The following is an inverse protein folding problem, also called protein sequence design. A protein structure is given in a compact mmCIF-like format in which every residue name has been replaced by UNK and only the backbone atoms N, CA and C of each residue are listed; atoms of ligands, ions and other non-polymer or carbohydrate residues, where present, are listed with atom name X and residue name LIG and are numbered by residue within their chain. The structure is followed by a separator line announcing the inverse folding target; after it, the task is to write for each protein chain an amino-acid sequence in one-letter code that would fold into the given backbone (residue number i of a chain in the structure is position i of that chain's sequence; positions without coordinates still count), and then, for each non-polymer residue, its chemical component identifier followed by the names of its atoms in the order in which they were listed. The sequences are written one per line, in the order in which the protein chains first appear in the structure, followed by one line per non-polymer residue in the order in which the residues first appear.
data_IF_302328912768
#
_entry.id   IF_302328912768
#
_cell.length_a   1.000
_cell.length_b   1.000
_cell.length_c   1.000
_cell.angle_alpha   90.00
_cell.angle_beta   90.00
_cell.angle_gamma   90.00
#
_symmetry.space_group_name_H-M   'P 1'
#
loop_
_entity.id
_entity.type
_entity.pdbx_description
1 polymer ?
#
# COMPACT_ATOMS: atom_id res chain seq x y z
N UNK A 1 -40.65 -36.63 -44.13
CA UNK A 1 -40.46 -35.80 -43.61
C UNK A 1 -39.39 -35.75 -42.39
N UNK A 2 -38.31 -35.87 -42.62
CA UNK A 2 -37.64 -36.23 -41.48
C UNK A 2 -37.38 -35.28 -40.63
N UNK A 3 -37.53 -34.98 -39.09
CA UNK A 3 -36.68 -33.73 -38.46
C UNK A 3 -35.25 -33.99 -37.76
N UNK A 4 -34.46 -33.09 -38.86
CA UNK A 4 -33.28 -32.87 -38.52
C UNK A 4 -32.71 -32.16 -37.02
N UNK A 5 -31.54 -33.51 -36.35
CA UNK A 5 -31.64 -32.61 -35.04
C UNK A 5 -30.33 -32.35 -35.03
N UNK A 6 -30.34 -31.05 -34.61
CA UNK A 6 -29.18 -30.06 -34.20
C UNK A 6 -28.56 -29.80 -33.04
N UNK A 7 -27.31 -30.65 -32.98
CA UNK A 7 -26.47 -30.98 -32.03
C UNK A 7 -25.96 -29.47 -31.71
N UNK A 8 -25.98 -28.79 -30.73
CA UNK A 8 -25.64 -27.39 -30.11
C UNK A 8 -24.33 -27.99 -29.13
N UNK A 9 -23.33 -27.98 -29.50
CA UNK A 9 -21.81 -28.27 -28.63
C UNK A 9 -21.82 -27.42 -28.02
N UNK A 10 -21.79 -27.45 -26.72
CA UNK A 10 -21.24 -26.37 -25.84
C UNK A 10 -20.28 -26.82 -25.32
N UNK A 11 -19.25 -25.93 -26.17
CA UNK A 11 -17.63 -25.39 -25.62
C UNK A 11 -17.15 -25.24 -24.53
N UNK A 12 -16.96 -25.57 -23.19
CA UNK A 12 -16.70 -25.69 -22.23
C UNK A 12 -15.22 -25.04 -22.31
N UNK A 13 -15.19 -23.49 -22.46
CA UNK A 13 -13.83 -22.93 -22.31
C UNK A 13 -13.49 -23.56 -20.78
N UNK A 14 -12.34 -24.36 -20.47
CA UNK A 14 -11.90 -24.00 -18.82
C UNK A 14 -10.84 -23.02 -18.78
N UNK A 15 -11.46 -22.14 -17.84
CA UNK A 15 -10.45 -21.21 -17.78
C UNK A 15 -9.27 -21.59 -16.54
N UNK A 16 -7.97 -21.90 -17.12
CA UNK A 16 -7.09 -22.52 -16.13
C UNK A 16 -6.74 -21.00 -15.13
N UNK A 17 -7.15 -21.27 -14.17
CA UNK A 17 -6.91 -20.41 -12.68
C UNK A 17 -4.76 -20.36 -12.97
N UNK A 18 -4.57 -19.12 -13.55
CA UNK A 18 -3.50 -18.99 -13.70
C UNK A 18 -3.10 -18.29 -12.09
N UNK A 19 -2.16 -18.88 -11.42
CA UNK A 19 -1.73 -18.63 -9.84
C UNK A 19 -0.70 -17.30 -10.23
N UNK A 20 -1.12 -16.53 -9.42
CA UNK A 20 -0.25 -15.70 -9.23
C UNK A 20 1.59 -15.97 -8.81
N UNK A 21 2.19 -15.15 -9.18
CA UNK A 21 3.96 -15.95 -8.88
C UNK A 21 4.55 -14.84 -7.93
N UNK A 22 4.82 -15.22 -6.71
CA UNK A 22 5.78 -14.32 -5.86
C UNK A 22 7.26 -14.49 -5.86
N UNK A 23 7.99 -13.87 -6.18
CA UNK A 23 8.96 -13.92 -6.23
C UNK A 23 10.16 -13.31 -5.29
N UNK A 24 10.96 -13.99 -5.06
CA UNK A 24 11.86 -12.98 -3.83
C UNK A 24 13.06 -12.50 -5.16
N UNK A 25 13.49 -11.19 -4.45
CA UNK A 25 14.53 -10.37 -5.36
C UNK A 25 15.20 -9.99 -4.25
N UNK A 26 16.53 -9.73 -4.35
CA UNK A 26 17.63 -9.20 -3.31
C UNK A 26 17.93 -7.76 -4.28
N UNK A 27 17.96 -6.29 -3.46
CA UNK A 27 18.12 -5.06 -3.86
C UNK A 27 18.98 -4.67 -2.85
N UNK A 28 20.65 -4.97 -3.85
CA UNK A 28 21.58 -4.00 -3.44
C UNK A 28 21.46 -2.23 -3.79
N UNK A 29 21.70 -1.99 -2.27
CA UNK A 29 21.67 -0.25 -2.05
C UNK A 29 23.43 0.14 -2.55
N UNK A 30 23.43 1.14 -2.56
CA UNK A 30 24.91 2.03 -2.96
C UNK A 30 25.65 1.95 -1.71
N UNK A 31 25.80 2.19 -0.47
CA UNK A 31 26.36 1.39 0.26
C UNK A 31 26.61 -0.18 0.57
N UNK A 32 26.15 -0.81 -0.50
CA UNK A 32 26.27 -2.47 -0.33
C UNK A 32 25.62 -3.55 0.51
N UNK A 33 24.83 -2.64 1.44
CA UNK A 33 23.98 -3.37 1.92
C UNK A 33 22.66 -3.99 0.79
N UNK A 34 22.24 -5.08 1.38
CA UNK A 34 21.13 -5.42 0.41
C UNK A 34 19.68 -5.49 1.24
N UNK A 35 18.70 -5.75 0.49
CA UNK A 35 16.95 -5.97 1.13
C UNK A 35 16.39 -6.95 0.79
N UNK A 36 15.56 -7.76 1.70
CA UNK A 36 14.85 -9.01 0.71
C UNK A 36 13.48 -8.24 0.41
N UNK A 37 13.55 -8.33 -1.10
CA UNK A 37 12.18 -7.80 -1.89
C UNK A 37 11.23 -9.05 -1.76
N UNK A 38 9.64 -9.05 -1.56
CA UNK A 38 8.77 -10.09 -2.08
C UNK A 38 8.27 -9.28 -3.62
N UNK A 39 8.19 -9.73 -4.57
CA UNK A 39 8.20 -9.35 -6.11
C UNK A 39 6.66 -10.46 -6.10
N UNK A 40 5.38 -9.81 -5.75
CA UNK A 40 4.14 -10.58 -6.27
C UNK A 40 3.83 -9.67 -7.61
N UNK A 41 3.26 -10.65 -8.53
CA UNK A 41 2.83 -10.58 -10.21
C UNK A 41 1.57 -11.19 -10.11
N UNK A 42 0.71 -10.14 -10.63
CA UNK A 42 -0.51 -11.12 -11.50
C UNK A 42 -0.46 -12.18 -12.67
N UNK A 43 -1.36 -13.01 -12.54
CA UNK A 43 -1.36 -13.88 -13.83
C UNK A 43 -1.14 -13.38 -14.90
N UNK A 44 0.13 -14.01 -15.96
CA UNK A 44 0.31 -13.74 -17.22
C UNK A 44 1.34 -13.41 -17.58
N UNK A 45 1.84 -13.01 -18.73
CA UNK A 45 3.24 -12.93 -19.43
C UNK A 45 3.69 -11.58 -20.12
N UNK A 46 2.39 -10.91 -19.35
CA UNK A 46 2.67 -9.29 -19.93
C UNK A 46 3.32 -8.52 -18.81
N UNK A 47 3.53 -7.15 -19.08
CA UNK A 47 4.11 -6.42 -18.13
C UNK A 47 2.94 -5.68 -17.53
N UNK A 48 2.83 -5.02 -16.02
CA UNK A 48 2.21 -4.98 -15.36
C UNK A 48 2.22 -3.32 -15.07
N UNK A 49 1.77 -2.25 -14.35
CA UNK A 49 1.96 -1.17 -13.46
C UNK A 49 2.13 -1.62 -12.08
N UNK A 50 2.77 -1.03 -11.46
CA UNK A 50 3.40 -1.67 -10.47
C UNK A 50 3.12 -0.06 -8.99
N UNK A 51 3.42 -1.32 -8.03
CA UNK A 51 3.40 -0.06 -6.23
C UNK A 51 4.62 -1.32 -5.50
N UNK A 52 5.34 0.07 -5.23
CA UNK A 52 6.08 -0.57 -3.32
C UNK A 52 5.25 -0.56 -2.19
N UNK A 53 5.36 -1.21 -2.03
CA UNK A 53 4.72 -1.15 -0.11
C UNK A 53 5.78 -1.19 0.32
N UNK A 54 6.07 0.17 1.30
CA UNK A 54 6.70 0.67 2.48
C UNK A 54 5.80 -0.13 3.82
N UNK A 55 6.46 -1.12 4.14
CA UNK A 55 6.10 -1.44 5.88
C UNK A 55 5.94 -0.27 6.90
N UNK A 56 5.24 -0.80 7.96
CA UNK A 56 5.40 0.37 9.38
C UNK A 56 6.78 -0.08 9.81
N UNK A 57 6.89 0.57 11.42
CA UNK A 57 7.77 0.18 12.45
C UNK A 57 7.50 -1.19 13.05
N UNK A 58 8.52 -2.13 13.32
CA UNK A 58 8.07 -3.09 14.01
C UNK A 58 7.19 -3.83 13.06
N UNK A 59 7.04 -3.72 11.98
CA UNK A 59 5.68 -4.53 11.06
C UNK A 59 6.49 -4.80 9.86
N UNK A 60 6.58 -5.72 9.35
CA UNK A 60 7.48 -6.66 8.08
C UNK A 60 6.20 -6.95 7.27
N UNK A 61 6.91 -7.25 5.92
CA UNK A 61 6.14 -7.04 4.50
C UNK A 61 5.11 -8.56 4.28
N UNK A 62 5.62 -9.68 5.40
CA UNK A 62 4.65 -10.31 5.09
C UNK A 62 3.45 -10.15 6.48
N UNK A 63 3.45 -9.08 7.17
CA UNK A 63 2.42 -9.00 8.38
C UNK A 63 0.69 -9.34 7.25
N UNK A 64 -0.48 -8.76 8.65
CA UNK A 64 -1.96 -9.71 7.48
C UNK A 64 -1.96 -8.01 6.36
N UNK A 65 -2.02 -7.13 7.03
CA UNK A 65 -2.40 -5.88 6.18
C UNK A 65 -1.43 -5.94 4.61
N UNK A 66 -0.17 -6.60 4.92
CA UNK A 66 0.80 -6.03 3.52
C UNK A 66 0.38 -6.80 2.60
N UNK A 67 0.23 -8.51 3.43
CA UNK A 67 0.14 -9.54 1.89
C UNK A 67 -1.64 -9.58 1.54
N UNK A 68 -2.37 -9.03 2.35
CA UNK A 68 -3.85 -8.41 1.78
C UNK A 68 -3.80 -7.52 0.91
N UNK A 69 -3.01 -6.16 0.96
CA UNK A 69 -3.11 -5.50 -0.08
C UNK A 69 -2.63 -5.89 -1.14
N UNK A 70 -1.09 -6.54 -0.81
CA UNK A 70 -0.79 -7.25 -2.07
C UNK A 70 -1.60 -8.31 -3.06
N UNK A 71 -2.07 -8.63 -2.24
CA UNK A 71 -2.93 -9.80 -2.97
C UNK A 71 -4.55 -9.05 -3.90
N UNK A 72 -4.95 -8.47 -3.08
CA UNK A 72 -5.94 -7.93 -3.63
C UNK A 72 -5.50 -6.92 -5.09
N UNK A 73 -4.10 -6.14 -4.67
CA UNK A 73 -3.35 -5.56 -6.24
C UNK A 73 -3.35 -6.65 -7.43
N UNK A 74 -2.60 -7.62 -6.91
CA UNK A 74 -2.42 -8.44 -8.14
C UNK A 74 -3.67 -9.66 -8.48
N UNK A 75 -4.69 -9.49 -7.74
CA UNK A 75 -5.82 -9.39 -8.48
C UNK A 75 -6.83 -9.02 -9.22
N UNK A 76 -5.92 -7.69 -9.36
CA UNK A 76 -6.85 -5.99 -10.07
C UNK A 76 -5.36 -5.83 -11.34
N UNK A 77 -4.35 -6.40 -11.24
CA UNK A 77 -3.74 -6.51 -12.44
C UNK A 77 -2.51 -5.85 -12.01
N UNK A 78 -2.06 -5.27 -10.66
CA UNK A 78 -1.11 -4.24 -10.02
C UNK A 78 0.40 -5.50 -9.61
N UNK A 79 1.30 -5.17 -9.92
CA UNK A 79 2.37 -5.77 -9.34
C UNK A 79 2.64 -5.12 -7.88
N UNK A 80 3.22 -6.06 -7.13
CA UNK A 80 3.30 -5.27 -5.86
C UNK A 80 5.22 -5.57 -5.57
N UNK A 81 6.01 -5.03 -4.95
CA UNK A 81 6.79 -4.83 -4.49
C UNK A 81 6.88 -4.88 -2.76
N UNK A 82 6.96 -5.70 -2.01
CA UNK A 82 7.06 -5.51 0.00
C UNK A 82 8.37 -6.05 0.01
N UNK A 83 8.91 -5.18 0.99
CA UNK A 83 10.18 -5.81 1.46
C UNK A 83 10.03 -5.46 2.97
N UNK A 84 11.36 -5.71 3.60
CA UNK A 84 11.59 -4.86 5.24
C UNK A 84 12.85 -4.15 4.88
N UNK A 85 12.37 -2.83 5.97
CA UNK A 85 13.68 -2.26 6.21
C UNK A 85 14.93 -2.28 6.78
N UNK A 86 16.07 -2.56 6.51
CA UNK A 86 17.52 -2.44 6.53
C UNK A 86 17.68 -3.09 7.97
N UNK A 87 17.00 -1.55 8.81
CA UNK A 87 17.38 -1.60 10.15
C UNK A 87 16.68 -2.72 10.81
N UNK A 88 15.30 -3.15 10.36
CA UNK A 88 14.20 -4.56 11.07
C UNK A 88 15.34 -5.75 10.61
N UNK A 89 15.33 -5.88 9.42
CA UNK A 89 16.35 -6.90 9.02
C UNK A 89 18.10 -7.24 9.74
N UNK A 90 18.59 -6.11 10.04
CA UNK A 90 19.63 -6.04 11.16
C UNK A 90 19.39 -6.36 12.49
N UNK A 91 18.21 -5.88 12.97
CA UNK A 91 18.02 -6.27 14.18
C UNK A 91 16.27 -5.83 14.18
N UNK A 92 15.35 -7.02 14.29
CA UNK A 92 14.19 -7.05 14.52
C UNK A 92 13.31 -5.80 15.68
N UNK A 93 13.78 -5.16 16.86
CA UNK A 93 13.56 -4.65 17.38
C UNK A 93 14.38 -3.10 17.31
N UNK A 94 15.29 -3.37 16.17
CA UNK A 94 15.58 -1.40 15.81
C UNK A 94 14.94 -0.66 15.60
N UNK A 95 15.15 0.56 15.40
CA UNK A 95 14.73 1.59 15.50
C UNK A 95 14.67 1.99 13.63
N UNK A 96 13.95 2.98 13.26
CA UNK A 96 14.41 3.48 12.13
C UNK A 96 14.99 5.32 12.37
N UNK A 97 15.87 5.43 11.92
CA UNK A 97 16.38 6.70 11.43
C UNK A 97 15.03 7.89 12.64
N UNK A 98 16.03 8.37 12.82
CA UNK A 98 15.01 9.72 13.49
C UNK A 98 14.24 10.89 12.38
N UNK A 99 15.09 10.80 11.39
CA UNK A 99 14.77 11.49 10.35
C UNK A 99 14.38 10.86 8.59
N UNK A 100 14.02 9.76 9.19
CA UNK A 100 13.95 8.88 8.16
C UNK A 100 14.73 8.44 7.09
N UNK A 101 16.09 9.07 7.05
CA UNK A 101 16.75 9.44 5.70
C UNK A 101 17.15 7.88 5.22
N UNK A 102 17.15 7.11 6.16
CA UNK A 102 18.17 5.67 5.47
C UNK A 102 16.64 4.61 5.31
N UNK A 103 15.78 5.02 5.74
CA UNK A 103 14.30 4.49 5.50
C UNK A 103 13.86 4.86 3.78
N UNK A 104 14.13 6.56 3.81
CA UNK A 104 13.74 6.82 2.09
C UNK A 104 15.22 5.95 1.22
N UNK A 105 16.20 5.77 1.89
CA UNK A 105 17.05 5.00 0.33
C UNK A 105 16.72 4.05 0.97
N UNK A 106 16.30 3.32 1.65
CA UNK A 106 16.11 2.20 1.25
C UNK A 106 14.73 2.17 0.07
N UNK A 107 13.39 2.58 0.73
CA UNK A 107 12.60 2.75 -0.54
C UNK A 107 12.88 3.23 -1.96
N UNK A 108 13.76 3.77 -1.90
CA UNK A 108 14.20 4.42 -3.44
C UNK A 108 15.17 3.06 -4.18
N UNK A 109 15.83 2.50 -3.58
CA UNK A 109 16.48 1.77 -4.32
C UNK A 109 15.63 0.59 -4.14
N UNK A 110 14.46 0.09 -3.41
CA UNK A 110 13.27 -0.71 -4.30
C UNK A 110 12.57 -0.42 -5.23
N UNK A 111 12.46 0.85 -5.23
CA UNK A 111 11.81 2.11 -6.04
C UNK A 111 12.51 1.54 -7.85
N UNK A 112 13.84 1.86 -7.55
CA UNK A 112 14.73 1.78 -8.73
C UNK A 112 14.59 0.05 -9.28
N UNK A 113 14.34 -0.61 -8.14
CA UNK A 113 14.83 -2.10 -8.80
C UNK A 113 13.20 -2.30 -9.60
N UNK A 114 12.12 -1.84 -8.76
CA UNK A 114 11.31 -2.25 -9.69
C UNK A 114 10.96 -1.22 -10.73
N UNK A 115 11.42 -0.13 -10.70
CA UNK A 115 11.37 0.61 -12.53
C UNK A 115 12.30 -0.07 -13.48
N UNK A 116 13.08 -1.45 -12.98
CA UNK A 116 14.08 -1.72 -13.69
C UNK A 116 13.13 -3.37 -13.88
N UNK A 117 12.41 -3.52 -13.17
CA UNK A 117 12.12 -4.71 -13.62
C UNK A 117 11.62 -5.15 -14.89
N UNK A 118 11.62 -6.64 -15.78
CA UNK A 118 11.10 -6.43 -17.38
C UNK A 118 9.88 -7.03 -16.90
N UNK A 119 9.32 -7.20 -15.98
CA UNK A 119 7.14 -7.34 -15.62
C UNK A 119 7.03 -5.97 -15.47
N UNK A 120 7.68 -4.90 -15.43
CA UNK A 120 7.08 -3.87 -14.79
C UNK A 120 6.51 -2.42 -16.33
N UNK A 121 5.88 -1.86 -15.78
CA UNK A 121 5.28 -0.72 -16.62
C UNK A 121 6.36 0.61 -15.99
N UNK A 122 7.41 0.66 -16.34
CA UNK A 122 8.17 1.57 -15.42
C UNK A 122 7.22 2.97 -15.21
N UNK A 123 6.63 3.77 -16.84
CA UNK A 123 5.80 4.67 -16.30
C UNK A 123 5.04 4.53 -15.59
N UNK A 124 4.13 3.43 -15.42
CA UNK A 124 3.20 3.38 -14.20
C UNK A 124 3.43 2.37 -12.93
N UNK A 125 4.60 3.43 -11.92
CA UNK A 125 4.80 2.98 -11.10
C UNK A 125 4.18 3.97 -10.01
N UNK A 126 3.67 2.98 -8.55
CA UNK A 126 3.22 4.06 -7.53
C UNK A 126 3.94 3.65 -6.32
N UNK A 127 3.31 4.24 -5.46
CA UNK A 127 3.89 4.04 -4.16
C UNK A 127 3.17 3.86 -2.85
N UNK A 128 3.20 3.42 -1.73
CA UNK A 128 2.27 2.97 -1.13
C UNK A 128 3.24 2.81 0.36
N UNK A 129 2.63 2.99 2.02
CA UNK A 129 3.41 2.98 2.53
C UNK A 129 2.14 2.52 4.42
N UNK A 130 2.64 1.85 4.89
CA UNK A 130 1.80 1.98 6.50
C UNK A 130 2.27 2.44 7.41
N UNK A 131 1.76 3.44 8.46
CA UNK A 131 2.43 3.98 9.23
C UNK A 131 3.39 4.90 9.14
N UNK A 132 4.81 4.27 9.51
CA UNK A 132 6.05 5.41 9.28
C UNK A 132 5.92 5.01 7.61
N UNK A 133 6.02 4.04 7.12
CA UNK A 133 6.14 3.51 5.50
C UNK A 133 5.20 4.26 5.44
N UNK A 134 4.13 5.25 5.20
CA UNK A 134 3.16 6.38 4.40
C UNK A 134 3.95 7.91 4.22
N UNK A 135 5.25 8.01 5.60
CA UNK A 135 5.18 9.10 5.77
C UNK A 135 6.87 9.20 5.17
N UNK A 136 7.26 7.95 4.84
CA UNK A 136 8.80 7.65 3.80
C UNK A 136 7.86 7.44 2.29
N UNK A 137 6.68 6.64 1.77
CA UNK A 137 6.17 6.52 0.54
C UNK A 137 5.80 8.31 0.44
N UNK A 138 4.90 8.86 1.10
CA UNK A 138 4.97 10.55 1.06
C UNK A 138 6.26 11.03 0.22
N UNK A 139 7.75 11.33 1.14
CA UNK A 139 8.58 11.75 0.86
C UNK A 139 9.10 11.24 -0.38
N UNK A 140 9.09 9.81 -1.01
CA UNK A 140 9.76 9.75 -2.02
C UNK A 140 8.48 9.95 -3.37
N UNK A 141 7.21 10.10 -2.84
CA UNK A 141 6.46 11.04 -3.78
C UNK A 141 6.79 11.95 -4.18
N UNK A 142 6.99 13.39 -3.59
CA UNK A 142 7.92 14.72 -3.44
C UNK A 142 8.90 14.15 -4.11
N UNK A 143 9.93 13.88 -3.92
CA UNK A 143 11.42 14.01 -4.66
C UNK A 143 11.22 12.99 -6.05
N UNK A 144 10.02 12.08 -6.20
CA UNK A 144 10.52 11.70 -7.68
C UNK A 144 9.08 11.92 -8.40
N UNK A 145 9.50 12.49 -9.08
CA UNK A 145 8.28 13.33 -10.51
C UNK A 145 7.69 12.31 -11.08
N UNK A 146 7.89 11.00 -11.35
CA UNK A 146 7.84 10.37 -12.44
C UNK A 146 6.73 8.95 -11.49
N UNK A 147 6.65 9.13 -10.28
CA UNK A 147 5.53 8.39 -9.37
C UNK A 147 4.39 9.17 -9.79
N UNK A 148 3.23 7.66 -9.97
CA UNK A 148 1.92 7.90 -10.21
C UNK A 148 0.67 8.63 -9.78
N UNK A 149 1.41 7.62 -7.92
CA UNK A 149 -0.25 7.95 -7.02
C UNK A 149 0.84 7.61 -5.45
N UNK A 150 -0.03 8.14 -4.56
CA UNK A 150 0.49 7.75 -3.34
C UNK A 150 -0.51 6.86 -2.04
N UNK A 151 -0.33 5.82 -1.97
CA UNK A 151 -1.39 4.78 -0.92
C UNK A 151 -0.91 4.93 0.69
N UNK A 152 -1.36 5.63 1.10
CA UNK A 152 -0.91 6.07 2.74
C UNK A 152 -2.45 5.11 3.63
N UNK A 153 -1.58 4.45 4.05
CA UNK A 153 -2.09 3.37 4.92
C UNK A 153 -1.41 3.47 6.59
N UNK A 154 -2.81 3.65 7.58
CA UNK A 154 -2.66 4.33 8.38
C UNK A 154 -2.15 5.37 8.95
N UNK A 155 -1.95 6.56 8.06
CA UNK A 155 -1.43 7.64 7.85
C UNK A 155 -1.28 7.76 9.21
N UNK A 156 0.39 8.50 10.06
CA UNK A 156 0.47 9.56 11.14
C UNK A 156 -0.27 10.64 10.96
N UNK A 157 -1.27 11.30 11.75
CA UNK A 157 -1.57 12.89 11.30
C UNK A 157 -2.06 13.35 12.37
N UNK A 158 -1.61 12.27 13.16
CA UNK A 158 -2.47 13.24 14.83
C UNK A 158 -1.93 12.37 16.05
N UNK A 159 -1.75 13.24 16.89
CA UNK A 159 -1.63 12.47 18.57
C UNK A 159 -2.36 13.27 19.47
N UNK A 160 -3.13 12.59 20.70
CA UNK A 160 -3.58 13.19 21.89
C UNK A 160 -2.41 13.89 22.76
N UNK A 161 -1.99 14.66 22.94
CA UNK A 161 -0.85 15.59 23.59
C UNK A 161 -1.65 14.78 25.12
N UNK A 162 -0.73 14.62 26.30
CA UNK A 162 -0.24 14.30 27.48
C UNK A 162 -1.60 14.78 28.34
N UNK A 163 -2.68 14.69 28.91
CA UNK A 163 -3.10 15.57 29.70
C UNK A 163 -4.34 16.32 28.85
N UNK A 164 -4.17 15.80 27.24
CA UNK A 164 -5.69 17.03 26.55
C UNK A 164 -6.42 15.15 25.80
N UNK A 165 -7.54 15.77 26.01
CA UNK A 165 -8.96 14.86 25.34
C UNK A 165 -8.97 14.83 23.51
N UNK A 166 -8.49 15.91 23.33
CA UNK A 166 -8.25 16.58 21.56
C UNK A 166 -7.38 16.28 20.80
N UNK A 167 -7.60 15.35 19.49
CA UNK A 167 -6.17 15.23 18.82
C UNK A 167 -6.01 16.41 18.37
N UNK A 168 -4.36 16.93 17.74
CA UNK A 168 -3.62 17.51 17.41
C UNK A 168 -3.41 17.03 16.08
N UNK A 169 -3.16 17.88 15.34
CA UNK A 169 -2.35 17.78 13.98
C UNK A 169 -0.92 17.94 13.91
N UNK A 170 -0.74 16.60 13.41
CA UNK A 170 0.77 16.60 12.75
C UNK A 170 0.80 16.59 11.52
N UNK A 171 0.18 16.57 10.68
CA UNK A 171 -0.48 16.37 9.34
C UNK A 171 1.06 16.97 8.36
N UNK A 172 0.84 17.97 8.55
CA UNK A 172 1.79 19.23 8.19
C UNK A 172 3.25 18.46 8.50
N UNK A 173 3.82 18.36 9.44
CA UNK A 173 5.17 17.87 9.41
C UNK A 173 5.91 16.43 9.19
N UNK A 174 4.49 15.31 9.07
CA UNK A 174 4.70 14.16 8.48
C UNK A 174 4.05 14.07 7.61
N UNK A 175 3.52 15.29 6.50
CA UNK A 175 3.55 14.79 4.87
C UNK A 175 3.63 16.56 4.39
N UNK A 176 4.92 17.12 4.70
CA UNK A 176 4.77 18.39 3.97
C UNK A 176 4.94 18.16 2.51
N UNK A 177 4.45 19.92 2.19
CA UNK A 177 3.43 20.22 0.26
C UNK A 177 2.38 19.02 0.34
N UNK A 178 1.70 18.58 1.30
CA UNK A 178 0.05 18.06 1.29
C UNK A 178 -0.84 18.32 0.11
N UNK A 179 -1.27 19.62 0.71
CA UNK A 179 -1.75 20.72 -0.03
C UNK A 179 -1.29 21.61 -1.19
N UNK A 180 -0.54 21.08 -1.66
CA UNK A 180 0.40 21.77 -3.30
C UNK A 180 0.40 20.37 -4.06
N UNK A 181 0.52 19.07 -3.53
CA UNK A 181 0.23 17.75 -4.53
C UNK A 181 -1.03 17.24 -5.44
N UNK A 182 -0.54 17.02 -6.38
CA UNK A 182 -1.56 17.57 -7.70
C UNK A 182 -1.91 15.97 -8.14
N UNK A 183 -0.62 14.72 -7.65
CA UNK A 183 -1.31 13.25 -8.26
C UNK A 183 -2.30 12.90 -7.38
N UNK A 184 -2.51 11.99 -8.01
CA UNK A 184 -3.95 10.75 -6.89
C UNK A 184 -2.78 10.27 -5.95
N UNK A 185 -3.83 10.63 -4.41
CA UNK A 185 -2.96 10.11 -3.29
C UNK A 185 -4.31 9.22 -2.50
N UNK A 186 -4.80 8.25 -1.94
CA UNK A 186 -5.69 7.52 -1.32
C UNK A 186 -5.02 7.28 0.42
N UNK A 187 -5.67 8.03 1.11
CA UNK A 187 -5.53 7.21 2.44
C UNK A 187 -6.41 6.79 2.95
N UNK A 188 -5.97 5.77 3.79
CA UNK A 188 -6.75 4.56 4.80
C UNK A 188 -6.76 4.71 6.06
N UNK A 189 -7.28 4.58 7.04
CA UNK A 189 -7.50 4.62 8.47
C UNK A 189 -8.45 3.96 9.16
N UNK A 190 -7.95 3.42 10.39
CA UNK A 190 -9.16 2.63 11.47
C UNK A 190 -10.08 4.05 11.78
N UNK A 191 -10.82 3.82 12.35
CA UNK A 191 -12.00 4.62 12.70
C UNK A 191 -11.93 4.83 14.42
N UNK A 192 -10.80 4.22 15.15
CA UNK A 192 -10.34 4.49 16.59
C UNK A 192 -8.64 4.31 16.59
N UNK A 193 -8.08 5.09 14.99
CA UNK A 193 -6.53 4.78 15.25
C UNK A 193 -5.99 6.15 16.02
N UNK A 194 -5.19 5.48 17.18
CA UNK A 194 -4.74 6.64 17.84
C UNK A 194 -3.91 7.50 16.97
N UNK A 195 -3.17 7.36 16.48
CA UNK A 195 -2.23 7.93 15.44
C UNK A 195 -2.64 8.77 14.23
N UNK A 196 -4.15 9.22 13.87
CA UNK A 196 -4.47 9.77 13.34
C UNK A 196 -6.12 9.51 13.06
N UNK A 197 -6.43 10.45 14.01
CA UNK A 197 -8.04 10.82 14.10
C UNK A 197 -8.85 11.10 12.88
N UNK A 198 -10.13 10.56 12.79
CA UNK A 198 -10.60 10.85 11.24
C UNK A 198 -10.97 12.14 11.01
N UNK A 199 -11.29 13.15 11.70
CA UNK A 199 -11.78 14.24 11.55
C UNK A 199 -10.71 15.34 11.17
N UNK A 200 -9.05 14.93 11.89
CA UNK A 200 -7.73 15.58 11.32
C UNK A 200 -7.72 15.10 9.75
N UNK A 201 -7.77 13.72 9.73
CA UNK A 201 -7.58 13.03 8.79
C UNK A 201 -8.24 13.40 7.45
N UNK A 202 -9.61 13.84 7.10
CA UNK A 202 -10.90 14.64 6.89
C UNK A 202 -10.67 16.19 6.51
N UNK A 203 -9.93 17.05 7.46
CA UNK A 203 -9.67 17.95 7.05
C UNK A 203 -8.01 18.41 6.25
N UNK A 204 -7.56 17.41 7.26
CA UNK A 204 -6.38 17.60 5.95
C UNK A 204 -6.79 16.77 4.52
N UNK A 205 -6.91 16.20 4.01
CA UNK A 205 -7.25 15.72 2.58
C UNK A 205 -8.24 17.22 2.13
N UNK A 206 -9.07 17.94 2.45
CA UNK A 206 -9.89 18.67 2.02
C UNK A 206 -8.74 20.34 1.77
N UNK A 207 -7.53 20.06 2.46
CA UNK A 207 -6.62 20.94 2.25
C UNK A 207 -5.89 20.63 0.81
N UNK A 208 -6.01 19.23 0.15
CA UNK A 208 -5.28 18.94 -0.69
C UNK A 208 -5.55 19.98 -2.19
N UNK A 209 -5.14 20.41 -2.76
CA UNK A 209 -5.01 21.73 -4.36
C UNK A 209 -5.91 20.57 -5.34
N UNK A 210 -5.88 18.70 -5.27
CA UNK A 210 -5.94 17.97 -6.16
C UNK A 210 -5.92 16.39 -5.75
N UNK A 211 -7.14 15.72 -5.49
CA UNK A 211 -6.90 14.22 -5.76
C UNK A 211 -6.66 13.87 -4.57
N UNK A 212 -6.83 14.41 -3.26
CA UNK A 212 -6.64 13.40 -2.29
C UNK A 212 -8.20 12.29 -1.60
N UNK A 213 -7.83 11.04 -1.45
CA UNK A 213 -8.98 10.63 -1.22
C UNK A 213 -9.18 9.88 0.34
N UNK A 214 -9.98 10.20 1.22
CA UNK A 214 -9.59 9.10 2.48
C UNK A 214 -11.11 8.50 2.59
N UNK A 215 -10.69 7.09 3.11
CA UNK A 215 -11.76 5.81 3.49
C UNK A 215 -11.43 6.04 4.92
N UNK A 216 -11.79 5.59 5.90
CA UNK A 216 -11.85 5.56 7.01
C UNK A 216 -12.58 3.86 7.15
N UNK A 217 -12.04 3.08 7.66
CA UNK A 217 -12.74 1.70 8.28
C UNK A 217 -13.05 1.42 9.34
N UNK A 218 -13.40 0.26 9.78
CA UNK A 218 -13.47 0.17 11.41
C UNK A 218 -12.21 -0.39 12.00
N UNK A 219 -11.58 -0.38 13.43
CA UNK A 219 -10.51 -0.86 13.75
C UNK A 219 -9.27 0.52 14.75
N UNK A 220 -8.28 0.22 14.69
CA UNK A 220 -7.54 0.85 15.13
C UNK A 220 -6.07 1.30 14.18
N UNK A 221 -5.04 1.79 14.33
CA UNK A 221 -3.75 1.09 13.84
C UNK A 221 -3.35 -0.10 13.29
N UNK A 222 -3.49 -1.23 13.15
CA UNK A 222 -3.96 -2.25 12.78
C UNK A 222 -4.97 -2.98 12.11
N UNK A 223 -6.18 -2.13 11.91
CA UNK A 223 -7.38 -2.41 11.81
C UNK A 223 -8.18 -3.21 12.44
N UNK A 224 -7.66 -3.26 14.07
CA UNK A 224 -7.94 -4.26 14.77
C UNK A 224 -9.23 -3.94 15.62
N UNK A 225 -9.98 -4.25 16.55
CA UNK A 225 -10.60 -3.99 17.39
C UNK A 225 -10.81 -4.87 18.49
N UNK A 226 -9.92 -4.54 19.62
CA UNK A 226 -9.27 -5.21 20.52
C UNK A 226 -10.21 -5.43 21.78
N UNK A 227 -11.04 -4.76 21.72
CA UNK A 227 -12.49 -4.46 22.73
C UNK A 227 -13.31 -5.99 22.70
N UNK A 228 -13.36 -6.23 21.41
CA UNK A 228 -13.86 -7.42 21.14
C UNK A 228 -13.48 -8.71 21.78
N UNK A 229 -14.69 -9.82 21.91
CA UNK A 229 -14.23 -11.26 22.02
C UNK A 229 -13.47 -11.48 21.17
N UNK A 230 -12.61 -12.52 21.38
CA UNK A 230 -11.46 -13.19 20.39
C UNK A 230 -12.05 -13.53 19.48
N UNK A 231 -13.21 -14.24 18.83
CA UNK A 231 -14.01 -14.69 17.53
C UNK A 231 -14.22 -13.72 16.90
N UNK A 232 -14.86 -12.56 17.89
CA UNK A 232 -15.61 -11.15 16.88
C UNK A 232 -14.40 -10.42 16.28
N UNK A 233 -13.11 -10.05 17.26
CA UNK A 233 -12.10 -9.58 16.94
C UNK A 233 -11.60 -9.88 15.73
N UNK A 234 -11.25 -11.49 15.46
CA UNK A 234 -10.42 -11.83 14.82
C UNK A 234 -11.62 -11.79 13.01
N UNK A 235 -13.08 -11.68 13.54
CA UNK A 235 -13.79 -11.77 12.32
C UNK A 235 -14.09 -10.10 11.70
N UNK A 236 -13.59 -9.15 13.21
CA UNK A 236 -14.07 -7.86 12.62
C UNK A 236 -12.68 -7.32 11.84
N UNK A 237 -11.37 -7.57 12.37
CA UNK A 237 -10.15 -7.43 11.39
C UNK A 237 -10.20 -8.39 10.03
N UNK A 238 -11.02 -9.17 9.52
CA UNK A 238 -10.84 -9.70 8.64
C UNK A 238 -11.77 -8.84 7.88
N UNK A 239 -12.74 -8.58 8.27
CA UNK A 239 -13.77 -7.47 7.20
C UNK A 239 -12.88 -6.22 7.27
N UNK A 240 -12.21 -5.73 7.79
CA UNK A 240 -11.54 -4.18 7.33
C UNK A 240 -10.17 -4.51 6.91
N UNK A 241 -9.25 -5.54 7.43
CA UNK A 241 -8.38 -5.76 5.96
C UNK A 241 -9.14 -6.18 4.29
N UNK A 242 -10.11 -6.77 4.18
CA UNK A 242 -11.12 -6.85 3.04
C UNK A 242 -11.19 -5.34 2.21
N UNK A 243 -11.77 -4.55 3.45
CA UNK A 243 -12.04 -3.11 2.97
C UNK A 243 -10.70 -2.69 2.78
N UNK A 244 -10.00 -2.32 3.48
CA UNK A 244 -8.73 -1.74 3.33
C UNK A 244 -8.10 -2.11 1.68
N UNK A 245 -8.27 -3.75 1.67
CA UNK A 245 -7.31 -3.90 0.79
C UNK A 245 -7.98 -3.87 -1.03
N UNK A 246 -9.45 -3.80 -0.66
CA UNK A 246 -10.40 -3.52 -1.47
C UNK A 246 -9.79 -2.02 -2.63
N UNK A 247 -10.58 -1.22 -1.16
CA UNK A 247 -9.96 0.39 -1.74
C UNK A 247 -8.35 0.64 -2.23
N UNK A 248 -7.62 -0.08 -1.88
CA UNK A 248 -5.98 -0.09 -2.24
C UNK A 248 -6.05 -0.37 -3.64
N UNK A 249 -6.52 -1.91 -3.72
CA UNK A 249 -6.54 -2.25 -5.20
C UNK A 249 -7.12 -1.21 -6.61
N UNK A 250 -8.39 -0.88 -5.86
CA UNK A 250 -9.04 -0.23 -6.99
C UNK A 250 -8.66 0.94 -7.30
N UNK A 251 -7.90 2.00 -6.59
CA UNK A 251 -7.79 2.76 -6.35
C UNK A 251 -6.23 2.97 -7.26
N UNK A 252 -5.27 2.12 -6.79
CA UNK A 252 -4.05 2.21 -7.60
C UNK A 252 -4.47 1.13 -8.72
N UNK A 253 -5.22 0.73 -9.02
CA UNK A 253 -5.47 -0.03 -10.42
C UNK A 253 -6.23 0.88 -11.37
N UNK A 254 -7.17 2.30 -11.02
CA UNK A 254 -7.90 3.34 -11.66
C UNK A 254 -6.52 4.90 -12.11
N UNK A 255 -5.97 4.50 -10.85
CA UNK A 255 -4.58 5.62 -11.38
C UNK A 255 -4.12 4.92 -12.31
N UNK A 256 -3.68 3.81 -12.37
CA UNK A 256 -2.55 3.31 -13.19
C UNK A 256 -3.23 3.59 -14.64
N UNK A 257 -4.26 3.39 -14.97
CA UNK A 257 -5.16 3.52 -16.43
C UNK A 257 -5.53 4.62 -16.99
N UNK A 258 -5.49 5.71 -16.16
CA UNK A 258 -5.08 7.30 -16.76
C UNK A 258 -3.94 7.44 -17.33
N UNK A 259 -3.98 8.20 -18.59
CA UNK A 259 -2.87 8.27 -19.64
C UNK A 259 -2.38 9.44 -18.58
N UNK A 260 -1.01 9.76 -18.96
CA UNK A 260 -0.62 11.04 -18.26
C UNK A 260 -0.95 11.91 -18.87
#
# INVERSE_FOLDING_TARGET
MQPSKFFIGLVSAALAAQTALADTVTVVKPDGRSLSVIADFPAGDGKFPAIVLAPGQGYHMTLPAMEATARALTEQGVAVFRFNWAYFTAEPRGQPSEDLSKELQDLQAVLAAARKHPKVIAENLSVGGKSIGSRVAWRALAVDSQLRSALLLTPICSRVPKGETLPRSEAKENYPGFESERRPTLSVSGDKDPLCAPAVLYGFARASAGGARVAIVGGDHSYENRALPPTAAEAARKRNLAAVSTLAASFVAETSSTAP
#
